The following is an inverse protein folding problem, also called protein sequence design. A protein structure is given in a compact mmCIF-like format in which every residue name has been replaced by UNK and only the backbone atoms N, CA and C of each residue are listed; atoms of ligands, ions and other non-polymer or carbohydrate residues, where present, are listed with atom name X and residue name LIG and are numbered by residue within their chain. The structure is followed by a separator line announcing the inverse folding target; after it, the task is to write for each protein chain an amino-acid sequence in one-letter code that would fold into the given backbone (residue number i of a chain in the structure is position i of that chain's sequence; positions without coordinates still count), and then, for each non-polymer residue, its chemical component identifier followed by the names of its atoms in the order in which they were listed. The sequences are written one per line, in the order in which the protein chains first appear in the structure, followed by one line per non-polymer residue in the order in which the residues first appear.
data_IF_655347818287
#
_entry.id   IF_655347818287
#
_cell.length_a   1.000
_cell.length_b   1.000
_cell.length_c   1.000
_cell.angle_alpha   90.00
_cell.angle_beta   90.00
_cell.angle_gamma   90.00
#
_symmetry.space_group_name_H-M   'P 1'
#
loop_
_entity.id
_entity.type
_entity.pdbx_description
1 polymer ?
#
# COMPACT_ATOMS: atom_id res chain seq x y z
N UNK A 1 -20.59 -7.02 -1.32
CA UNK A 1 -19.37 -7.65 -1.95
C UNK A 1 -18.02 -7.03 -1.14
N UNK A 2 -18.17 -5.38 -0.80
CA UNK A 2 -17.63 -4.71 -0.53
C UNK A 2 -16.41 -4.81 0.41
N UNK A 3 -17.98 -5.26 1.70
CA UNK A 3 -17.06 -5.65 3.39
C UNK A 3 -16.84 -6.52 3.05
N UNK A 4 -16.23 -7.82 2.11
CA UNK A 4 -15.70 -9.16 2.16
C UNK A 4 -14.29 -9.02 1.58
N UNK A 5 -14.15 -7.69 0.42
CA UNK A 5 -12.74 -7.32 -0.04
C UNK A 5 -11.92 -7.05 0.99
N UNK A 6 -12.57 -6.14 1.78
CA UNK A 6 -11.72 -5.38 3.19
C UNK A 6 -11.54 -5.89 3.92
N UNK A 7 -12.81 -7.36 4.51
CA UNK A 7 -12.12 -8.39 5.11
C UNK A 7 -10.86 -9.34 5.29
N UNK A 8 -10.81 -9.69 3.67
CA UNK A 8 -9.87 -10.53 2.89
C UNK A 8 -8.32 -9.33 3.56
N UNK A 9 -8.26 -7.89 2.95
CA UNK A 9 -7.31 -6.81 2.65
C UNK A 9 -6.84 -7.23 4.35
N UNK A 10 -7.57 -6.54 5.51
CA UNK A 10 -7.08 -7.01 6.53
C UNK A 10 -6.71 -8.20 7.17
N UNK A 11 -6.98 -9.15 6.71
CA UNK A 11 -6.68 -10.77 7.04
C UNK A 11 -5.23 -10.82 6.18
N UNK A 12 -5.34 -10.38 5.20
CA UNK A 12 -3.61 -10.28 4.56
C UNK A 12 -2.64 -9.46 4.86
N UNK A 13 -3.24 -8.32 6.00
CA UNK A 13 -2.24 -7.65 6.96
C UNK A 13 -1.93 -8.37 7.82
N UNK A 14 -2.88 -8.94 8.58
CA UNK A 14 -2.67 -9.81 9.76
C UNK A 14 -1.93 -10.91 9.56
N UNK A 15 -2.00 -11.52 8.70
CA UNK A 15 -0.92 -13.09 8.32
C UNK A 15 0.51 -12.44 7.76
N UNK A 16 1.01 -11.32 7.56
CA UNK A 16 2.26 -10.75 7.37
C UNK A 16 2.57 -10.69 8.31
N UNK A 17 1.86 -10.00 9.45
CA UNK A 17 2.60 -9.53 10.96
C UNK A 17 2.58 -10.48 11.50
N UNK A 18 1.88 -11.59 11.17
CA UNK A 18 1.99 -12.89 12.04
C UNK A 18 3.05 -13.76 11.48
N UNK A 19 3.28 -13.15 10.08
CA UNK A 19 4.45 -14.48 9.65
C UNK A 19 5.86 -13.22 9.79
N UNK A 20 5.67 -12.46 10.10
CA UNK A 20 7.32 -11.58 10.36
C UNK A 20 7.49 -12.07 12.01
N UNK A 21 6.34 -11.81 12.82
CA UNK A 21 6.48 -12.61 14.38
C UNK A 21 7.35 -14.07 14.31
N UNK A 22 6.78 -14.97 13.64
CA UNK A 22 7.14 -15.90 13.58
C UNK A 22 8.72 -16.20 12.86
N UNK A 23 8.98 -15.45 12.03
CA UNK A 23 10.80 -15.06 11.53
C UNK A 23 11.66 -14.52 12.71
N UNK A 24 10.92 -14.05 13.88
CA UNK A 24 11.51 -13.25 14.70
C UNK A 24 11.62 -14.06 16.30
N UNK A 25 10.85 -15.50 16.00
CA UNK A 25 11.17 -16.73 16.96
C UNK A 25 12.65 -17.19 17.48
N UNK A 26 13.51 -16.38 17.98
CA UNK A 26 14.42 -16.93 18.12
C UNK A 26 14.63 -17.74 19.39
N UNK A 27 13.80 -18.89 19.12
CA UNK A 27 13.47 -20.07 20.52
C UNK A 27 14.92 -21.03 20.38
N UNK A 28 16.21 -21.23 21.73
CA UNK A 28 17.31 -21.70 21.36
C UNK A 28 17.15 -23.19 21.35
N UNK A 29 16.82 -23.89 19.91
CA UNK A 29 16.87 -24.87 19.25
C UNK A 29 18.37 -25.12 19.07
N UNK A 30 19.38 -24.61 18.95
CA UNK A 30 20.87 -25.17 18.47
C UNK A 30 21.66 -24.07 18.92
N UNK A 31 21.86 -24.09 20.56
CA UNK A 31 23.00 -22.97 21.38
C UNK A 31 23.07 -21.90 20.79
N UNK A 32 21.94 -20.96 19.91
CA UNK A 32 21.69 -19.52 19.32
C UNK A 32 21.87 -18.62 20.83
N UNK A 33 22.20 -18.03 21.29
CA UNK A 33 21.92 -17.59 22.77
C UNK A 33 21.92 -15.84 21.89
N UNK A 34 21.04 -15.56 20.77
CA UNK A 34 20.57 -14.46 20.64
C UNK A 34 19.60 -13.65 21.49
N UNK A 35 19.74 -12.46 21.96
CA UNK A 35 18.99 -11.62 22.60
C UNK A 35 17.41 -11.71 22.53
N UNK A 36 16.42 -12.06 22.94
CA UNK A 36 14.79 -12.17 22.69
C UNK A 36 14.45 -10.99 22.61
N UNK A 37 14.23 -10.65 21.27
CA UNK A 37 13.55 -9.67 20.48
C UNK A 37 11.92 -9.21 20.83
N UNK A 38 11.32 -10.95 21.08
CA UNK A 38 9.93 -10.41 21.21
C UNK A 38 9.74 -10.51 22.78
N UNK A 39 8.34 -10.04 22.84
CA UNK A 39 7.97 -9.79 24.46
C UNK A 39 8.19 -11.07 25.04
N UNK A 40 8.14 -11.37 26.39
CA UNK A 40 8.56 -12.79 27.10
C UNK A 40 7.75 -13.65 27.20
N UNK A 41 6.56 -13.38 27.82
CA UNK A 41 5.21 -14.08 27.06
C UNK A 41 4.96 -15.12 25.90
N UNK A 42 5.16 -14.05 24.90
CA UNK A 42 5.33 -14.65 23.02
C UNK A 42 5.83 -15.38 23.21
N UNK A 43 7.70 -14.93 23.60
CA UNK A 43 8.71 -16.06 23.17
C UNK A 43 8.71 -17.56 23.83
N UNK A 44 8.46 -17.13 24.87
CA UNK A 44 7.87 -18.71 25.92
C UNK A 44 7.07 -19.31 25.33
N UNK A 45 5.62 -19.25 24.70
CA UNK A 45 5.30 -19.86 23.74
C UNK A 45 5.55 -20.36 22.99
N UNK A 46 5.97 -19.39 21.94
CA UNK A 46 7.08 -19.68 20.73
C UNK A 46 8.41 -20.98 21.20
N UNK A 47 8.80 -20.81 22.22
CA UNK A 47 9.57 -22.07 22.79
C UNK A 47 9.48 -22.95 22.89
N UNK A 48 8.30 -23.35 23.56
CA UNK A 48 7.48 -24.52 23.74
C UNK A 48 6.82 -25.53 22.34
N UNK A 49 6.60 -24.67 21.81
CA UNK A 49 5.93 -24.89 20.56
C UNK A 49 7.69 -25.44 19.44
N UNK A 50 8.63 -25.05 19.83
CA UNK A 50 10.12 -25.35 18.78
C UNK A 50 9.85 -26.26 19.89
N UNK A 51 10.62 -26.77 21.38
CA UNK A 51 10.76 -27.86 21.73
C UNK A 51 9.56 -28.90 20.98
N UNK A 52 8.39 -28.71 21.52
CA UNK A 52 7.32 -30.00 21.21
C UNK A 52 8.09 -30.38 19.44
N UNK A 53 8.17 -29.53 18.80
CA UNK A 53 7.91 -29.83 16.91
C UNK A 53 9.66 -29.63 16.51
N UNK A 54 10.46 -29.86 17.71
CA UNK A 54 11.94 -30.05 17.25
C UNK A 54 12.37 -28.79 16.54
N UNK A 55 12.10 -27.74 16.33
CA UNK A 55 12.37 -26.55 15.29
C UNK A 55 11.63 -26.31 14.15
N UNK A 56 10.53 -27.64 13.84
CA UNK A 56 10.59 -27.73 11.90
C UNK A 56 8.94 -27.07 11.91
N UNK A 57 8.37 -26.85 13.92
CA UNK A 57 7.15 -26.19 13.60
C UNK A 57 6.83 -24.83 13.24
N UNK A 58 7.68 -23.86 13.47
CA UNK A 58 7.83 -22.48 13.06
C UNK A 58 7.84 -22.51 11.24
N UNK A 59 8.91 -23.15 10.48
CA UNK A 59 8.43 -23.12 9.18
C UNK A 59 7.67 -24.02 8.48
N UNK A 60 6.87 -25.11 9.19
CA UNK A 60 6.23 -25.66 8.52
C UNK A 60 4.59 -24.49 8.92
N UNK A 61 4.48 -23.86 10.11
CA UNK A 61 3.02 -22.73 9.70
C UNK A 61 3.70 -21.53 8.69
N UNK A 62 4.46 -21.22 8.98
CA UNK A 62 4.93 -19.89 7.86
C UNK A 62 4.63 -21.09 6.33
N UNK A 63 5.06 -22.15 5.88
CA UNK A 63 4.61 -22.74 4.78
C UNK A 63 3.45 -22.53 4.44
N UNK A 64 2.60 -23.15 5.80
CA UNK A 64 0.83 -23.53 5.56
C UNK A 64 0.38 -21.92 5.16
N UNK A 65 0.73 -21.14 6.00
CA UNK A 65 0.08 -19.16 5.55
C UNK A 65 0.48 -18.90 4.23
N UNK A 66 1.76 -19.73 3.78
CA UNK A 66 1.60 -18.92 2.33
C UNK A 66 0.86 -19.70 1.20
N UNK A 67 0.57 -20.93 1.30
CA UNK A 67 -0.61 -21.15 0.57
C UNK A 67 -1.76 -20.30 0.91
N UNK A 68 -2.30 -20.05 2.33
CA UNK A 68 -3.38 -19.52 2.53
C UNK A 68 -2.88 -17.66 2.05
N UNK A 69 -2.36 -17.18 2.07
CA UNK A 69 -1.98 -15.91 0.91
C UNK A 69 -2.12 -16.02 -0.09
N UNK A 70 -1.69 -17.17 -1.07
CA UNK A 70 -1.96 -17.43 -2.24
C UNK A 70 -3.41 -17.83 -2.61
N UNK A 71 -4.24 -17.96 -1.82
CA UNK A 71 -5.58 -18.38 -1.72
C UNK A 71 -6.21 -16.91 -1.73
N UNK A 72 -5.58 -16.02 -0.73
CA UNK A 72 -6.72 -14.77 -0.53
C UNK A 72 -6.05 -13.85 -1.76
N UNK A 73 -4.88 -14.13 -2.30
CA UNK A 73 -4.27 -12.73 -3.08
C UNK A 73 -5.45 -13.34 -4.55
N UNK A 74 -5.74 -14.58 -4.77
CA UNK A 74 -6.57 -15.36 -5.64
C UNK A 74 -7.89 -14.95 -5.46
N UNK A 75 -8.47 -15.07 -4.43
CA UNK A 75 -9.52 -14.47 -4.03
C UNK A 75 -10.14 -12.91 -3.96
N UNK A 76 -9.28 -12.52 -3.77
CA UNK A 76 -9.00 -10.53 -4.25
C UNK A 76 -9.32 -10.61 -5.70
N UNK A 77 -8.66 -11.25 -6.65
CA UNK A 77 -8.81 -11.27 -7.93
C UNK A 77 -9.76 -11.31 -8.43
N UNK A 78 -10.39 -12.90 -8.13
CA UNK A 78 -11.93 -13.10 -8.45
C UNK A 78 -12.97 -12.25 -8.04
N UNK A 79 -12.97 -11.75 -6.67
CA UNK A 79 -14.01 -10.73 -6.22
C UNK A 79 -13.68 -9.25 -7.23
N UNK A 80 -12.74 -8.89 -7.78
CA UNK A 80 -12.32 -7.67 -8.60
C UNK A 80 -12.81 -7.74 -10.11
N UNK A 81 -12.93 -9.22 -10.91
CA UNK A 81 -12.84 -9.58 -11.71
C UNK A 81 -14.83 -9.58 -12.10
N UNK A 82 -15.38 -10.30 -10.92
CA UNK A 82 -16.91 -10.57 -10.96
C UNK A 82 -18.08 -9.44 -10.53
N UNK A 83 -16.95 -8.24 -9.97
CA UNK A 83 -17.58 -7.44 -8.78
C UNK A 83 -16.63 -6.34 -9.18
N UNK A 84 -16.79 -5.44 -10.30
CA UNK A 84 -16.01 -4.40 -10.88
C UNK A 84 -17.01 -3.12 -10.10
N UNK A 85 -16.02 -2.34 -9.45
CA UNK A 85 -16.84 -1.07 -8.48
C UNK A 85 -17.55 -0.42 -10.05
N UNK A 86 -19.09 -0.18 -9.43
CA UNK A 86 -20.21 0.04 -10.46
C UNK A 86 -19.35 1.82 -10.37
N UNK A 87 -19.01 1.53 -11.93
CA UNK A 87 -18.57 3.42 -12.32
C UNK A 87 -19.32 4.10 -12.85
N UNK A 88 -19.75 5.08 -12.14
CA UNK A 88 -20.86 6.00 -12.81
C UNK A 88 -20.78 6.14 -14.18
N UNK A 89 -21.03 6.14 -14.72
CA UNK A 89 -21.44 6.92 -16.25
C UNK A 89 -21.44 8.29 -16.50
N UNK A 90 -20.64 9.02 -16.44
CA UNK A 90 -20.87 10.64 -16.80
C UNK A 90 -21.32 11.05 -15.80
N UNK A 91 -20.50 12.14 -15.29
CA UNK A 91 -20.30 13.18 -14.19
C UNK A 91 -19.75 14.42 -15.59
N UNK A 92 -19.99 14.40 -17.07
CA UNK A 92 -19.35 16.01 -17.83
C UNK A 92 -20.56 15.76 -18.85
N UNK A 93 -22.00 16.07 -18.41
CA UNK A 93 -22.43 16.73 -19.54
C UNK A 93 -21.55 18.37 -19.49
N UNK A 94 -20.90 18.65 -20.01
CA UNK A 94 -20.46 20.04 -20.57
C UNK A 94 -21.54 20.75 -21.47
N UNK A 95 -22.79 21.07 -20.81
CA UNK A 95 -23.64 22.34 -21.79
C UNK A 95 -23.22 22.54 -22.71
N UNK A 96 -24.05 22.40 -24.15
CA UNK A 96 -23.46 23.69 -25.24
C UNK A 96 -24.04 25.03 -24.71
N UNK A 97 -23.65 25.90 -24.09
CA UNK A 97 -23.89 27.45 -24.30
C UNK A 97 -23.76 28.38 -24.86
N UNK A 98 -24.81 28.60 -25.82
CA UNK A 98 -25.05 29.46 -27.14
C UNK A 98 -24.53 30.98 -26.47
N UNK A 99 -23.70 31.26 -26.64
CA UNK A 99 -22.86 32.51 -27.13
C UNK A 99 -24.52 33.55 -27.62
N UNK A 100 -24.45 34.79 -26.63
CA UNK A 100 -24.69 36.13 -26.95
C UNK A 100 -23.57 36.99 -27.20
N UNK A 101 -23.47 38.03 -27.93
CA UNK A 101 -22.39 38.72 -28.13
C UNK A 101 -23.00 40.31 -27.65
N UNK A 102 -22.30 41.35 -27.21
CA UNK A 102 -22.02 42.35 -27.11
C UNK A 102 -21.52 42.78 -28.24
N UNK A 103 -21.57 43.91 -28.86
CA UNK A 103 -21.02 45.54 -29.38
C UNK A 103 -19.70 45.89 -29.15
N UNK A 104 -18.95 46.28 -30.39
CA UNK A 104 -18.04 47.06 -30.52
C UNK A 104 -18.03 48.45 -29.83
N UNK A 105 -16.53 48.57 -29.06
CA UNK A 105 -16.45 50.31 -28.42
C UNK A 105 -15.24 50.32 -28.64
N UNK A 106 -15.06 51.44 -29.38
CA UNK A 106 -13.26 51.28 -30.12
C UNK A 106 -13.12 52.29 -28.96
N UNK A 107 -11.94 52.40 -28.00
CA UNK A 107 -11.18 53.43 -27.43
C UNK A 107 -9.40 53.14 -27.39
N UNK A 108 -8.75 54.14 -27.62
CA UNK A 108 -7.27 54.40 -28.19
C UNK A 108 -6.84 54.93 -27.05
N UNK A 109 -5.48 54.36 -26.07
CA UNK A 109 -4.87 55.41 -25.43
C UNK A 109 -3.54 53.84 -24.57
N UNK A 110 -2.46 54.55 -25.56
CA UNK A 110 -1.10 54.80 -25.28
C UNK A 110 -0.58 55.11 -24.27
N UNK A 111 0.79 53.70 -23.35
CA UNK A 111 1.43 54.33 -22.85
C UNK A 111 2.05 52.74 -21.95
N UNK A 112 3.42 52.48 -22.57
CA UNK A 112 4.87 53.02 -22.07
C UNK A 112 5.40 52.06 -21.20
N UNK A 113 6.35 50.97 -21.52
CA UNK A 113 7.71 50.75 -21.12
C UNK A 113 7.70 49.94 -20.14
N UNK A 114 8.88 49.20 -19.55
CA UNK A 114 10.11 48.58 -19.65
C UNK A 114 10.05 47.04 -19.19
N UNK A 115 11.47 46.23 -19.48
CA UNK A 115 12.25 45.46 -18.95
C UNK A 115 11.98 45.05 -17.80
N UNK A 116 12.96 43.71 -17.72
CA UNK A 116 14.24 43.17 -18.01
C UNK A 116 14.49 41.89 -17.86
N UNK A 117 14.87 40.56 -18.54
CA UNK A 117 15.58 39.28 -18.42
C UNK A 117 15.66 38.38 -16.57
N UNK A 118 16.05 37.90 -16.39
CA UNK A 118 17.53 36.67 -17.17
C UNK A 118 17.34 35.64 -16.59
N UNK A 119 18.31 34.57 -17.07
CA UNK A 119 18.10 33.22 -16.97
C UNK A 119 18.86 32.50 -15.94
N UNK A 120 18.89 31.41 -15.76
CA UNK A 120 19.89 30.22 -15.56
C UNK A 120 20.66 29.81 -14.31
N UNK A 121 20.11 28.10 -14.74
CA UNK A 121 21.16 27.13 -13.77
C UNK A 121 21.92 27.39 -12.74
N UNK A 122 22.46 26.69 -11.64
CA UNK A 122 22.99 25.77 -11.06
C UNK A 122 23.13 24.38 -10.45
N UNK A 123 23.34 23.33 -10.98
CA UNK A 123 24.02 22.39 -10.75
C UNK A 123 24.45 22.44 -9.78
N UNK A 124 24.97 21.95 -8.01
CA UNK A 124 26.12 21.47 -7.37
C UNK A 124 25.75 20.03 -6.23
N UNK A 125 26.08 19.13 -6.42
CA UNK A 125 27.61 18.26 -6.41
C UNK A 125 27.99 18.15 -4.57
N UNK A 126 27.99 17.02 -5.06
CA UNK A 126 28.87 16.24 -3.61
C UNK A 126 28.24 15.67 -2.53
N UNK A 127 28.44 14.93 -1.41
CA UNK A 127 29.47 13.87 -1.66
C UNK A 127 28.87 12.52 -1.12
#
# INVERSE_FOLDING_TARGET
MQRRKEMLLATKQVLKEFISLLNQDRSPLCNSRDPPILEPNIQRHLTHFSLLTHGFGSPAICSAMSAVFSYISESLKYLERHFPPLQSPHANQSLPHLIPQPLTSKGDGKGIVSSTGDSSSSAVAKL
#
